data_IF_398100052461
#
_entry.id   IF_398100052461
#
_cell.length_a   1.000
_cell.length_b   1.000
_cell.length_c   1.000
_cell.angle_alpha   90.00
_cell.angle_beta   90.00
_cell.angle_gamma   90.00
#
_symmetry.space_group_name_H-M   'P 1'
#
loop_
_entity.id
_entity.type
_entity.pdbx_description
1 polymer ?
#
# COMPACT_ATOMS: atom_id res chain seq x y z
N UNK A 1 -1.65 21.03 35.49
CA UNK A 1 -1.43 19.48 34.96
C UNK A 1 -2.70 19.66 33.91
N UNK A 2 -3.87 20.10 33.43
CA UNK A 2 -4.89 19.84 32.93
C UNK A 2 -4.35 20.16 31.52
N UNK A 3 -3.45 21.17 30.96
CA UNK A 3 -2.66 21.28 29.90
C UNK A 3 -1.82 20.13 29.11
N UNK A 4 -1.37 19.44 30.16
CA UNK A 4 0.01 18.33 29.91
C UNK A 4 -1.05 17.24 29.42
N UNK A 5 -2.03 16.71 30.14
CA UNK A 5 -2.81 16.05 29.51
C UNK A 5 -3.63 15.74 28.56
N UNK A 6 -3.83 17.34 27.92
CA UNK A 6 -4.85 17.62 26.94
C UNK A 6 -3.41 17.68 25.64
N UNK A 7 -2.14 18.12 26.09
CA UNK A 7 -1.24 17.82 24.97
C UNK A 7 -0.73 16.30 24.89
N UNK A 8 -0.73 15.32 25.59
CA UNK A 8 -0.40 13.82 25.35
C UNK A 8 -1.61 13.07 24.45
N UNK A 9 -3.08 13.74 24.53
CA UNK A 9 -4.12 13.10 24.35
C UNK A 9 -3.82 13.36 22.50
N UNK A 10 -3.40 14.41 22.37
CA UNK A 10 -3.90 15.31 21.03
C UNK A 10 -2.10 14.05 20.15
N UNK A 11 -0.91 13.75 21.06
CA UNK A 11 -0.29 13.29 20.54
C UNK A 11 -0.51 11.69 20.12
N UNK A 12 -1.07 10.72 20.93
CA UNK A 12 -1.68 9.35 21.10
C UNK A 12 -2.89 9.43 19.81
N UNK A 13 -3.39 10.44 19.91
CA UNK A 13 -4.53 10.30 19.01
C UNK A 13 -4.02 10.38 17.34
N UNK A 14 -3.02 11.38 17.20
CA UNK A 14 -2.16 11.51 15.78
C UNK A 14 -1.12 9.90 15.55
N UNK A 15 -0.76 9.76 16.54
CA UNK A 15 0.01 7.92 16.76
C UNK A 15 -1.28 6.64 16.17
N UNK A 16 -2.23 6.72 16.85
CA UNK A 16 -3.22 5.94 16.03
C UNK A 16 -4.30 5.55 15.00
N UNK A 17 -4.39 7.40 14.31
CA UNK A 17 -5.32 7.73 13.69
C UNK A 17 -5.10 7.24 12.04
N UNK A 18 -4.20 6.51 11.58
CA UNK A 18 -3.86 6.12 10.45
C UNK A 18 -3.42 4.76 10.05
N UNK A 19 -4.33 4.09 10.64
CA UNK A 19 -5.18 2.50 9.76
C UNK A 19 -4.87 3.10 8.41
N UNK A 20 -4.33 3.06 7.65
CA UNK A 20 -4.67 2.94 6.26
C UNK A 20 -5.33 2.09 5.46
N UNK A 21 -6.54 2.56 5.25
CA UNK A 21 -7.85 1.68 4.59
C UNK A 21 -7.15 1.59 3.47
N UNK A 22 -6.83 0.64 3.11
CA UNK A 22 -7.16 0.06 1.54
C UNK A 22 -7.83 -0.44 0.91
N UNK A 23 -8.71 0.26 -0.32
CA UNK A 23 -9.62 -0.70 -1.14
C UNK A 23 -10.05 -1.89 -0.65
N UNK A 24 -10.59 -2.73 -0.74
CA UNK A 24 -11.26 -3.96 -0.54
C UNK A 24 -11.33 -4.03 -1.69
N UNK A 25 -10.46 -5.61 -2.50
CA UNK A 25 -10.21 -6.11 -3.36
C UNK A 25 -11.63 -6.53 -4.06
N UNK A 26 -12.76 -6.09 -4.70
CA UNK A 26 -13.79 -6.77 -5.25
C UNK A 26 -13.84 -7.39 -6.69
N UNK A 27 -14.52 -8.05 -7.29
CA UNK A 27 -14.22 -9.12 -7.78
C UNK A 27 -14.64 -7.72 -9.43
N UNK A 28 -14.77 -6.57 -9.23
CA UNK A 28 -14.80 -5.56 -10.49
C UNK A 28 -13.23 -5.21 -10.63
N UNK A 29 -12.88 -4.67 -9.26
CA UNK A 29 -11.12 -4.19 -9.16
C UNK A 29 -10.03 -5.07 -9.95
N UNK A 30 -10.49 -6.45 -9.32
CA UNK A 30 -9.84 -7.62 -10.01
C UNK A 30 -9.42 -7.64 -11.04
N UNK A 31 -10.52 -7.11 -12.08
CA UNK A 31 -10.82 -7.42 -13.24
C UNK A 31 -10.08 -5.85 -14.15
N UNK A 32 -10.18 -4.83 -13.40
CA UNK A 32 -9.18 -4.17 -13.86
C UNK A 32 -7.76 -3.87 -14.60
N UNK A 33 -7.17 -3.46 -15.40
CA UNK A 33 -5.86 -3.54 -15.79
C UNK A 33 -5.00 -2.87 -15.13
N UNK A 34 -5.19 -2.01 -14.24
CA UNK A 34 -4.45 -1.59 -13.54
C UNK A 34 -4.37 -2.18 -12.05
N UNK A 35 -4.97 -3.45 -11.85
CA UNK A 35 -4.96 -4.48 -11.16
C UNK A 35 -4.26 -5.75 -11.83
N UNK A 36 -4.70 -6.41 -12.93
CA UNK A 36 -3.94 -7.09 -13.51
C UNK A 36 -2.65 -7.30 -13.69
N UNK A 37 -2.29 -5.85 -14.24
CA UNK A 37 -0.71 -5.29 -13.92
C UNK A 37 0.23 -5.41 -12.62
N UNK A 38 -0.51 -5.68 -11.39
CA UNK A 38 -0.12 -6.19 -9.79
C UNK A 38 -0.72 -7.37 -9.62
N UNK A 39 -1.01 -8.14 -10.85
CA UNK A 39 -1.76 -9.86 -10.13
C UNK A 39 -0.51 -10.66 -10.36
N UNK A 40 0.02 -10.49 -11.06
CA UNK A 40 1.58 -11.35 -10.92
C UNK A 40 2.46 -11.09 -9.94
N UNK A 41 1.72 -11.63 -8.72
CA UNK A 41 2.46 -11.56 -7.36
C UNK A 41 3.80 -12.35 -7.24
N UNK A 42 3.39 -13.42 -8.09
CA UNK A 42 4.24 -15.01 -8.03
C UNK A 42 5.63 -14.14 -8.60
N UNK A 43 5.21 -13.99 -9.49
CA UNK A 43 6.73 -13.61 -10.37
C UNK A 43 7.43 -12.29 -10.01
N UNK A 44 7.20 -11.28 -9.54
CA UNK A 44 7.67 -10.32 -8.42
C UNK A 44 8.30 -11.18 -7.20
N UNK A 45 7.10 -11.13 -6.41
CA UNK A 45 7.91 -12.29 -5.33
C UNK A 45 9.15 -13.15 -5.31
N UNK A 46 8.61 -13.92 -6.43
CA UNK A 46 10.10 -14.92 -6.57
C UNK A 46 11.21 -14.57 -7.16
N UNK A 47 11.28 -12.97 -7.84
CA UNK A 47 12.39 -12.44 -8.21
C UNK A 47 12.62 -11.47 -7.14
N UNK A 48 12.00 -10.67 -6.57
CA UNK A 48 12.73 -9.86 -5.90
C UNK A 48 12.19 -9.64 -4.22
N UNK A 49 11.22 -11.23 -4.09
CA UNK A 49 11.01 -11.32 -2.27
C UNK A 49 10.12 -10.03 -1.68
N UNK A 50 9.82 -9.09 -2.44
CA UNK A 50 9.37 -7.28 -1.76
C UNK A 50 10.20 -6.33 -1.13
N UNK A 51 11.37 -6.77 -2.28
CA UNK A 51 12.63 -5.53 -2.25
C UNK A 51 12.19 -4.19 -2.91
N UNK A 52 13.28 -3.04 -3.08
CA UNK A 52 13.14 -2.09 -3.50
C UNK A 52 12.70 -2.11 -5.13
N UNK A 53 13.25 -3.06 -5.59
CA UNK A 53 13.23 -3.92 -7.31
C UNK A 53 11.74 -3.72 -7.91
N UNK A 54 10.65 -4.31 -6.48
CA UNK A 54 9.44 -4.62 -6.55
C UNK A 54 8.72 -3.59 -7.26
N UNK A 55 8.98 -2.62 -6.89
CA UNK A 55 8.35 -1.69 -7.48
C UNK A 55 8.16 -1.50 -9.52
N UNK A 56 9.52 -1.87 -10.23
CA UNK A 56 9.82 -2.20 -11.44
C UNK A 56 8.89 -3.04 -11.81
N UNK A 57 8.56 -4.18 -11.22
CA UNK A 57 8.13 -5.25 -11.80
C UNK A 57 7.07 -5.23 -11.58
N UNK A 58 5.91 -3.89 -11.61
CA UNK A 58 5.00 -3.41 -11.66
C UNK A 58 4.42 -2.54 -12.96
N UNK A 59 3.74 -2.63 -14.24
CA UNK A 59 3.62 -1.64 -14.89
C UNK A 59 3.11 -0.93 -14.79
N UNK A 60 4.08 0.54 -15.18
CA UNK A 60 3.24 1.57 -15.55
C UNK A 60 5.24 2.62 -16.35
N UNK A 61 4.35 3.98 -16.28
CA UNK A 61 5.30 4.79 -17.09
C UNK A 61 6.54 5.23 -15.95
N UNK A 62 5.85 4.90 -14.92
CA UNK A 62 7.00 6.09 -13.88
C UNK A 62 6.87 5.44 -12.07
N UNK A 63 7.48 5.61 -10.92
CA UNK A 63 7.12 5.05 -10.06
C UNK A 63 6.01 5.65 -9.61
N UNK A 64 5.53 6.92 -9.88
CA UNK A 64 4.43 7.29 -8.99
C UNK A 64 2.88 6.19 -9.67
N UNK A 65 3.46 6.11 -10.83
CA UNK A 65 1.88 5.21 -11.43
C UNK A 65 2.19 3.76 -10.71
N UNK A 66 3.12 3.06 -10.64
CA UNK A 66 3.67 2.06 -10.12
C UNK A 66 3.17 1.75 -8.76
N UNK A 67 3.22 2.47 -7.86
CA UNK A 67 3.17 3.10 -6.53
C UNK A 67 1.59 3.29 -6.12
N UNK A 68 0.97 3.69 -6.86
CA UNK A 68 -0.31 4.47 -7.40
C UNK A 68 -1.03 2.59 -7.29
N UNK A 69 -0.88 2.25 -8.50
CA UNK A 69 -1.62 0.63 -8.40
C UNK A 69 -1.60 -0.44 -7.61
N UNK A 70 0.04 0.04 -7.16
CA UNK A 70 0.61 -1.22 -5.94
C UNK A 70 -0.32 -1.29 -4.88
N UNK A 71 -0.84 0.58 -4.40
CA UNK A 71 -1.51 0.76 -3.34
C UNK A 71 -2.87 0.29 -3.50
N UNK A 72 -3.51 0.55 -4.79
CA UNK A 72 -4.97 0.21 -5.15
C UNK A 72 -4.99 -0.82 -5.22
N UNK A 73 -4.11 -2.00 -5.48
CA UNK A 73 -4.74 -3.73 -5.79
C UNK A 73 -3.79 -4.13 -4.98
N UNK A 74 -3.11 -4.11 -3.81
CA UNK A 74 -2.40 -4.52 -2.70
C UNK A 74 -3.50 -5.72 -2.37
N UNK A 75 -4.77 -5.57 -2.05
CA UNK A 75 -5.53 -6.23 -1.17
C UNK A 75 -6.27 -7.34 -2.16
N UNK A 76 -6.07 -7.04 -3.34
CA UNK A 76 -6.06 -8.51 -4.73
C UNK A 76 -4.77 -9.03 -4.81
N UNK A 77 -3.88 -8.82 -4.42
CA UNK A 77 -2.02 -9.49 -4.27
C UNK A 77 -2.61 -10.67 -3.00
N UNK A 78 -2.79 -9.68 -1.42
CA UNK A 78 -3.12 -10.45 -0.42
C UNK A 78 -1.92 -9.75 0.35
N UNK A 79 -1.92 -9.53 1.72
CA UNK A 79 -1.43 -9.21 3.11
C UNK A 79 0.00 -8.96 2.82
N UNK A 80 0.84 -9.56 2.08
CA UNK A 80 2.42 -9.31 2.24
C UNK A 80 2.78 -8.47 0.90
N UNK A 81 1.62 -7.65 0.66
CA UNK A 81 1.88 -6.68 -0.55
C UNK A 81 1.55 -5.51 0.17
N UNK A 82 -0.07 -5.25 0.71
CA UNK A 82 -0.23 -4.41 1.55
C UNK A 82 1.13 -3.95 2.57
N UNK A 83 1.56 -4.64 3.46
CA UNK A 83 2.59 -4.80 4.48
C UNK A 83 3.82 -4.19 3.65
N UNK A 84 4.13 -4.64 2.61
CA UNK A 84 5.34 -4.13 1.66
C UNK A 84 5.04 -2.46 1.45
N UNK A 85 4.12 -2.23 0.92
CA UNK A 85 3.56 -0.93 0.40
C UNK A 85 3.60 0.26 1.38
N UNK A 86 2.91 0.05 2.79
CA UNK A 86 2.49 0.27 3.84
C UNK A 86 4.17 0.64 4.65
N UNK A 87 5.01 -0.04 4.71
CA UNK A 87 6.42 0.29 5.08
C UNK A 87 6.95 0.86 4.53
N UNK A 88 6.85 0.64 3.49
CA UNK A 88 7.70 1.84 2.06
C UNK A 88 7.48 3.00 2.02
N UNK A 89 6.23 3.55 2.81
CA UNK A 89 4.97 4.49 2.77
C UNK A 89 4.79 4.93 1.38
N UNK A 90 4.71 4.03 0.35
CA UNK A 90 4.22 4.52 -1.17
C UNK A 90 2.55 4.59 -1.11
N UNK A 91 2.02 4.58 -0.28
CA UNK A 91 0.54 4.98 -0.05
C UNK A 91 -0.01 6.28 0.59
N UNK A 92 0.42 7.34 1.30
CA UNK A 92 0.72 7.97 2.14
C UNK A 92 0.28 9.17 1.23
N UNK A 93 -1.18 9.46 1.16
CA UNK A 93 -1.62 11.02 0.25
C UNK A 93 -2.25 10.05 -0.89
N UNK A 94 -3.03 9.01 -0.43
CA UNK A 94 -4.78 9.03 -1.39
C UNK A 94 -5.67 9.31 -0.32
#
# INVERSE_FOLDING_TARGET
>A
MYLITLLLAVWMALAFGQAQQYPVCTADLVKTDECADVINPAACYNQFRWNARTLGCIEGTNDKERQKKACKCCTCVGTVMCNWVTKNRFCSGM
#
